data_IF_667225167508
#
_entry.id   IF_667225167508
#
_cell.length_a   1.000
_cell.length_b   1.000
_cell.length_c   1.000
_cell.angle_alpha   90.00
_cell.angle_beta   90.00
_cell.angle_gamma   90.00
#
_symmetry.space_group_name_H-M   'P 1'
#
loop_
_entity.id
_entity.type
_entity.pdbx_description
1 polymer ?
#
# COMPACT_ATOMS: atom_id res chain seq x y z
N UNK A 1 -11.33 4.25 31.76
CA UNK A 1 -10.17 3.26 30.67
C UNK A 1 -10.44 3.75 29.37
N UNK A 2 -9.62 4.10 28.81
CA UNK A 2 -9.00 4.35 27.21
C UNK A 2 -9.89 2.97 26.74
N UNK A 3 -10.55 2.85 25.69
CA UNK A 3 -10.70 1.42 24.86
C UNK A 3 -9.00 1.87 23.50
N UNK A 4 -8.80 0.01 24.18
CA UNK A 4 -8.01 -0.36 23.03
C UNK A 4 -8.20 -0.43 21.43
N UNK A 5 -7.93 0.45 20.74
CA UNK A 5 -8.12 -0.01 19.60
C UNK A 5 -6.62 -0.45 18.30
N UNK A 6 -7.07 -1.55 17.92
CA UNK A 6 -5.67 -1.89 17.06
C UNK A 6 -6.20 -1.89 15.70
N UNK A 7 -5.97 -1.41 14.68
CA UNK A 7 -5.47 -1.19 13.80
C UNK A 7 -5.34 -1.80 12.38
N UNK A 8 -4.94 -2.82 11.47
CA UNK A 8 -4.45 -3.93 11.08
C UNK A 8 -4.28 -3.17 9.72
N UNK A 9 -3.15 -2.94 8.91
CA UNK A 9 -2.83 -1.89 7.87
C UNK A 9 -2.64 -0.69 7.99
N UNK A 10 -1.99 0.17 7.66
CA UNK A 10 -1.57 1.41 7.40
C UNK A 10 -1.70 1.83 6.01
N UNK A 11 -2.62 1.08 5.59
CA UNK A 11 -3.14 1.32 3.91
C UNK A 11 -4.26 2.71 3.87
N UNK A 12 -4.96 2.86 2.82
CA UNK A 12 -5.99 3.86 2.69
C UNK A 12 -6.95 4.01 4.09
N UNK A 13 -7.32 2.75 4.50
CA UNK A 13 -8.33 2.68 5.24
C UNK A 13 -7.92 2.81 6.75
N UNK A 14 -6.76 2.31 7.24
CA UNK A 14 -5.83 2.75 8.43
C UNK A 14 -5.34 3.85 8.59
N UNK A 15 -5.27 4.56 7.96
CA UNK A 15 -4.12 5.87 7.96
C UNK A 15 -5.93 6.88 8.09
N UNK A 16 -6.51 6.85 7.26
CA UNK A 16 -7.71 7.60 7.49
C UNK A 16 -8.35 7.83 8.90
N UNK A 17 -8.86 6.39 9.13
CA UNK A 17 -9.37 5.93 10.44
C UNK A 17 -8.27 6.29 11.74
N UNK A 18 -7.68 6.29 11.54
CA UNK A 18 -6.76 6.37 13.00
C UNK A 18 -6.63 7.93 12.57
N UNK A 19 -6.49 8.74 11.82
CA UNK A 19 -6.46 10.21 11.54
C UNK A 19 -8.45 10.64 12.28
N UNK A 20 -9.16 10.36 11.80
CA UNK A 20 -10.26 10.70 11.97
C UNK A 20 -10.40 10.54 13.85
N UNK A 21 -10.50 9.52 14.36
CA UNK A 21 -9.97 9.18 15.32
C UNK A 21 -9.05 10.18 16.51
N UNK A 22 -7.75 10.21 15.69
CA UNK A 22 -7.30 10.87 16.48
C UNK A 22 -7.53 12.60 16.35
N UNK A 23 -8.10 13.35 15.74
CA UNK A 23 -8.44 14.56 15.34
C UNK A 23 -10.23 14.53 16.12
N UNK A 24 -11.04 13.24 16.36
CA UNK A 24 -12.17 13.77 17.02
C UNK A 24 -11.77 13.65 18.90
N UNK A 25 -10.74 12.71 19.19
CA UNK A 25 -10.35 12.26 20.47
C UNK A 25 -9.03 12.45 21.08
N UNK A 26 -8.60 13.17 20.39
CA UNK A 26 -7.00 13.89 20.75
C UNK A 26 -6.19 12.66 21.60
N UNK A 27 -6.08 13.10 22.88
CA UNK A 27 -5.34 12.49 23.94
C UNK A 27 -6.35 11.12 25.04
N UNK A 28 -7.49 11.43 24.61
CA UNK A 28 -8.85 10.02 24.63
C UNK A 28 -8.12 8.77 24.14
N UNK A 29 -7.76 8.84 23.07
CA UNK A 29 -7.57 7.80 22.22
C UNK A 29 -6.29 6.53 22.24
N UNK A 30 -6.59 5.54 22.53
CA UNK A 30 -5.30 4.59 22.45
C UNK A 30 -5.11 3.66 21.59
N UNK A 31 -4.92 3.84 20.47
CA UNK A 31 -4.69 3.27 19.21
C UNK A 31 -3.45 2.99 18.54
N UNK A 32 -3.36 1.97 18.33
CA UNK A 32 -2.18 0.91 18.04
C UNK A 32 -2.55 0.59 16.32
N UNK A 33 -1.33 1.28 15.17
CA UNK A 33 -1.56 1.48 13.89
C UNK A 33 -0.52 0.17 13.40
N UNK A 34 -0.61 -1.21 13.61
CA UNK A 34 0.24 -1.93 12.72
C UNK A 34 0.16 -2.07 10.92
N UNK A 35 1.44 -2.51 11.02
CA UNK A 35 2.02 -2.70 9.46
C UNK A 35 3.18 -3.22 9.03
N UNK A 36 3.51 -3.77 7.92
CA UNK A 36 4.80 -4.68 8.03
C UNK A 36 5.77 -3.60 7.10
N UNK A 37 5.34 -2.43 6.93
CA UNK A 37 5.72 -1.47 5.56
C UNK A 37 6.17 -0.40 6.37
N UNK A 38 7.42 0.24 6.00
CA UNK A 38 7.83 1.41 6.67
C UNK A 38 7.36 3.62 6.22
N UNK A 39 6.52 2.90 5.27
CA UNK A 39 5.95 3.71 4.13
C UNK A 39 4.19 3.30 3.61
N UNK A 40 4.01 4.63 3.39
CA UNK A 40 2.86 4.82 2.44
C UNK A 40 3.31 5.03 1.02
N UNK A 41 2.82 4.93 -0.15
CA UNK A 41 2.58 5.23 -1.89
C UNK A 41 1.12 5.27 -2.04
N UNK A 42 1.00 6.63 -2.44
CA UNK A 42 -0.38 7.72 -3.22
C UNK A 42 0.09 6.54 -4.86
N UNK A 43 -1.11 5.54 -4.80
CA UNK A 43 -1.63 5.17 -6.30
C UNK A 43 -1.43 5.78 -7.33
N UNK A 44 -1.55 7.19 -7.69
CA UNK A 44 -1.25 7.63 -8.57
C UNK A 44 0.43 8.17 -8.86
N UNK A 45 1.05 8.88 -7.98
CA UNK A 45 2.43 8.71 -7.72
C UNK A 45 3.50 7.31 -8.36
N UNK A 46 2.74 6.45 -8.45
CA UNK A 46 3.63 5.50 -9.50
C UNK A 46 3.96 6.10 -10.57
N UNK A 47 2.72 6.15 -10.91
CA UNK A 47 3.19 7.16 -12.81
C UNK A 47 4.42 7.92 -12.77
N UNK A 48 4.37 9.06 -11.64
CA UNK A 48 5.37 9.76 -11.53
C UNK A 48 6.87 9.21 -11.78
N UNK A 49 6.91 8.10 -10.99
CA UNK A 49 7.90 7.31 -10.67
C UNK A 49 8.42 6.55 -12.03
N UNK A 50 7.20 5.74 -12.83
CA UNK A 50 7.69 4.67 -14.00
C UNK A 50 8.10 5.59 -15.12
N UNK A 51 7.23 6.91 -15.30
CA UNK A 51 8.08 7.75 -16.44
C UNK A 51 9.11 9.16 -16.03
N UNK A 52 10.01 8.66 -14.90
CA UNK A 52 10.81 9.19 -14.35
C UNK A 52 10.79 10.40 -14.29
N UNK A 53 9.62 11.06 -13.66
CA UNK A 53 8.89 12.79 -13.38
C UNK A 53 9.52 12.70 -11.49
N UNK A 54 9.39 11.83 -10.73
CA UNK A 54 9.49 11.66 -9.59
C UNK A 54 10.53 10.47 -9.30
N UNK A 55 11.62 10.61 -8.23
CA UNK A 55 12.30 9.55 -7.51
C UNK A 55 11.18 8.86 -6.72
N UNK A 56 11.29 7.58 -6.90
CA UNK A 56 10.53 6.82 -5.36
C UNK A 56 11.02 7.39 -3.70
N UNK A 57 11.85 8.04 -3.94
CA UNK A 57 12.18 8.75 -2.50
C UNK A 57 11.16 10.02 -2.43
N UNK A 58 10.96 10.40 -3.45
CA UNK A 58 9.82 11.92 -3.27
C UNK A 58 8.37 11.87 -3.24
N UNK A 59 8.07 10.58 -3.46
CA UNK A 59 6.72 10.02 -3.52
C UNK A 59 6.64 9.00 -2.47
N UNK A 60 7.41 9.03 -1.35
CA UNK A 60 7.42 8.07 -0.25
C UNK A 60 6.99 8.99 0.90
N UNK A 61 5.96 7.99 1.68
CA UNK A 61 5.19 8.90 2.97
C UNK A 61 5.66 7.78 4.16
N UNK A 62 6.73 8.40 5.05
CA UNK A 62 6.95 7.06 5.89
C UNK A 62 6.21 7.60 7.16
N UNK A 63 5.70 6.52 7.67
CA UNK A 63 5.07 6.26 9.16
C UNK A 63 5.46 6.79 10.14
N UNK A 64 7.03 6.65 10.17
CA UNK A 64 8.11 7.12 11.28
C UNK A 64 7.68 8.73 11.60
N UNK A 65 6.84 9.49 10.00
CA UNK A 65 6.35 10.89 10.08
C UNK A 65 4.96 10.87 10.71
N UNK A 66 4.08 9.90 11.19
CA UNK A 66 2.52 9.77 11.54
C UNK A 66 2.97 10.31 13.20
N UNK A 67 2.58 11.51 13.35
CA UNK A 67 2.46 12.57 14.26
C UNK A 67 1.41 12.85 15.07
N UNK A 68 0.43 11.59 15.16
CA UNK A 68 -0.74 11.57 16.18
C UNK A 68 -1.15 11.90 17.02
N UNK A 69 -1.95 12.59 18.04
CA UNK A 69 -2.71 12.43 19.48
C UNK A 69 -2.98 10.67 19.37
N UNK A 70 -2.56 10.23 20.48
CA UNK A 70 -3.58 8.87 21.00
C UNK A 70 -3.48 7.50 19.87
N UNK A 71 -1.99 7.98 18.57
CA UNK A 71 -1.96 6.47 17.60
C UNK A 71 -0.39 6.80 17.95
N UNK A 72 -0.17 5.26 18.38
CA UNK A 72 1.22 4.62 17.98
C UNK A 72 1.52 3.40 16.65
N UNK A 73 2.28 3.97 15.82
CA UNK A 73 2.37 3.33 14.53
C UNK A 73 3.64 1.74 15.51
N UNK A 74 3.20 0.68 14.73
CA UNK A 74 3.99 -0.09 14.86
C UNK A 74 4.40 -0.83 13.29
N UNK A 75 5.78 -1.05 13.14
CA UNK A 75 6.13 -1.78 12.26
C UNK A 75 6.40 -2.70 12.59
N UNK A 76 5.64 -4.07 11.99
CA UNK A 76 5.18 -5.06 12.33
C UNK A 76 4.77 -6.18 11.60
N UNK A 77 4.84 -7.39 11.46
CA UNK A 77 4.54 -8.15 10.19
C UNK A 77 3.42 -9.11 11.26
N UNK A 78 2.13 -9.26 10.88
CA UNK A 78 1.41 -9.80 11.80
C UNK A 78 1.23 -10.97 11.43
N UNK A 79 1.17 -12.18 12.07
CA UNK A 79 1.37 -13.47 11.90
C UNK A 79 -0.09 -14.31 11.78
N UNK A 80 -0.88 -13.85 12.86
CA UNK A 80 -2.01 -14.21 13.25
C UNK A 80 -3.17 -13.81 13.90
N UNK A 81 -4.20 -13.94 13.35
CA UNK A 81 -5.51 -12.78 13.84
C UNK A 81 -6.76 -13.85 14.36
N UNK A 82 -6.87 -13.50 15.53
CA UNK A 82 -8.28 -13.71 16.37
C UNK A 82 -8.76 -13.20 16.87
N UNK A 83 -10.07 -13.16 15.84
CA UNK A 83 -11.39 -12.03 15.95
C UNK A 83 -12.30 -12.13 16.71
N UNK A 84 -12.20 -13.43 17.62
CA UNK A 84 -13.54 -13.78 18.31
C UNK A 84 -12.72 -12.65 19.81
N UNK A 85 -11.12 -13.36 20.16
CA UNK A 85 -10.92 -12.94 21.31
C UNK A 85 -10.15 -11.63 21.29
N UNK A 86 -9.94 -11.16 19.63
CA UNK A 86 -9.51 -9.72 19.29
C UNK A 86 -7.84 -9.37 19.88
N UNK A 87 -7.15 -10.77 19.41
CA UNK A 87 -5.87 -11.18 19.95
C UNK A 87 -5.02 -10.88 18.43
N UNK A 88 -4.00 -10.40 18.17
CA UNK A 88 -3.46 -9.90 17.08
C UNK A 88 -2.22 -10.51 17.41
N UNK A 89 -1.00 -11.15 16.75
CA UNK A 89 0.17 -11.89 16.84
C UNK A 89 0.84 -11.18 16.43
N UNK A 90 2.25 -10.52 16.07
CA UNK A 90 3.16 -10.45 15.27
C UNK A 90 4.62 -10.76 15.41
N UNK A 91 5.18 -10.46 14.85
CA UNK A 91 7.04 -11.18 14.74
C UNK A 91 7.44 -10.33 16.17
N UNK A 92 6.91 -9.44 16.69
CA UNK A 92 7.64 -8.82 18.02
C UNK A 92 6.74 -9.24 19.35
N UNK A 93 5.46 -9.65 19.00
CA UNK A 93 4.56 -9.48 20.32
C UNK A 93 3.10 -10.00 20.07
N UNK A 94 2.41 -10.05 21.01
CA UNK A 94 0.61 -10.04 20.84
C UNK A 94 -0.06 -8.65 21.62
N UNK A 95 -1.06 -8.27 21.00
CA UNK A 95 -1.28 -7.43 21.13
C UNK A 95 -3.53 -7.90 21.22
N UNK A 96 -4.30 -7.47 22.29
CA UNK A 96 -5.19 -7.19 22.38
C UNK A 96 -5.72 -6.13 22.36
N UNK A 97 -7.15 -6.01 21.79
CA UNK A 97 -8.04 -5.08 21.94
C UNK A 97 -9.32 -5.06 22.38
N UNK A 98 -9.65 -3.86 22.87
CA UNK A 98 -10.74 -4.08 23.11
C UNK A 98 -12.21 -3.42 21.64
N UNK A 99 -11.53 -3.27 20.73
CA UNK A 99 -12.09 -2.56 19.13
C UNK A 99 -10.81 -3.24 18.33
N UNK A 100 -11.11 -4.42 17.59
CA UNK A 100 -10.57 -4.34 16.38
C UNK A 100 -10.42 -4.37 15.11
N UNK A 101 -9.90 -3.52 14.65
CA UNK A 101 -10.10 -3.31 12.61
C UNK A 101 -8.98 -3.85 12.00
N UNK A 102 -9.56 -4.77 10.88
CA UNK A 102 -8.58 -5.17 9.86
C UNK A 102 -8.62 -3.93 8.81
N UNK A 103 -8.02 -3.85 8.09
CA UNK A 103 -7.52 -2.41 7.02
C UNK A 103 -6.38 -3.29 6.07
N UNK A 104 -6.41 -4.39 5.93
CA UNK A 104 -5.23 -5.05 5.29
C UNK A 104 -5.30 -4.71 3.82
N UNK A 105 -6.16 -4.39 3.33
CA UNK A 105 -6.08 -4.23 1.79
C UNK A 105 -6.35 -5.48 0.96
N UNK A 106 -5.72 -5.51 0.01
CA UNK A 106 -5.80 -6.65 -0.65
C UNK A 106 -4.18 -6.54 -1.87
N UNK A 107 -3.74 -7.10 -2.24
CA UNK A 107 -2.69 -7.73 -2.61
C UNK A 107 -2.52 -8.07 -4.08
N UNK A 108 -1.18 -8.45 -5.08
CA UNK A 108 -1.52 -8.74 -6.57
C UNK A 108 -1.30 -10.42 -6.14
N UNK A 109 -2.27 -11.19 -6.61
CA UNK A 109 -1.75 -12.34 -7.20
C UNK A 109 -1.08 -12.92 -8.44
N UNK A 110 0.29 -12.34 -8.63
CA UNK A 110 0.93 -12.27 -10.15
C UNK A 110 1.35 -13.61 -10.47
N UNK A 111 1.62 -14.93 -9.62
CA UNK A 111 1.04 -16.24 -10.12
C UNK A 111 0.34 -16.63 -10.67
N UNK A 112 -1.23 -16.24 -10.09
CA UNK A 112 -2.52 -15.75 -11.08
C UNK A 112 -2.19 -15.68 -12.85
N UNK A 113 -1.39 -15.07 -13.24
CA UNK A 113 -1.06 -14.81 -14.74
C UNK A 113 0.61 -15.56 -15.03
N UNK A 114 0.16 -17.07 -15.27
CA UNK A 114 1.26 -17.61 -15.89
C UNK A 114 1.89 -16.54 -17.11
N UNK A 115 3.51 -16.65 -17.01
CA UNK A 115 4.43 -16.18 -17.66
C UNK A 115 4.39 -14.47 -17.37
N UNK A 116 4.10 -13.81 -16.74
CA UNK A 116 4.10 -12.66 -16.33
C UNK A 116 4.74 -11.62 -15.72
N UNK A 117 6.24 -12.33 -15.26
CA UNK A 117 6.94 -12.54 -14.29
C UNK A 117 8.11 -12.44 -15.12
N UNK A 118 7.90 -13.86 -16.17
CA UNK A 118 8.83 -14.38 -17.42
C UNK A 118 9.08 -13.53 -18.22
N UNK A 119 8.02 -12.74 -18.93
CA UNK A 119 8.02 -12.17 -20.37
C UNK A 119 6.79 -10.59 -20.29
N UNK A 120 6.65 -10.32 -19.41
CA UNK A 120 6.01 -9.21 -19.10
C UNK A 120 6.36 -8.10 -17.86
N UNK A 121 5.29 -7.08 -18.05
CA UNK A 121 5.97 -6.08 -16.57
C UNK A 121 4.52 -5.97 -16.08
N UNK A 122 4.84 -5.50 -14.85
CA UNK A 122 3.39 -4.60 -14.40
C UNK A 122 3.49 -3.35 -13.80
N UNK A 123 2.43 -2.73 -13.36
CA UNK A 123 3.01 -1.03 -13.32
C UNK A 123 1.54 -0.90 -11.54
N UNK A 124 1.18 -1.94 -11.26
CA UNK A 124 0.06 -2.17 -10.15
C UNK A 124 1.07 -1.82 -8.36
N UNK A 125 2.79 -2.83 -8.70
CA UNK A 125 2.89 -2.76 -7.61
C UNK A 125 3.78 -1.82 -7.55
N UNK A 126 5.24 -1.30 -6.48
CA UNK A 126 5.72 -0.06 -6.67
C UNK A 126 6.96 -0.86 -7.20
N UNK A 127 7.76 -2.24 -6.70
CA UNK A 127 8.34 -2.77 -7.15
C UNK A 127 8.33 -2.74 -9.17
N UNK A 128 7.30 -3.27 -9.57
CA UNK A 128 6.56 -3.21 -11.31
C UNK A 128 7.14 -1.75 -11.53
N UNK A 129 6.58 -0.68 -10.97
CA UNK A 129 6.68 0.48 -11.85
C UNK A 129 8.04 1.13 -11.82
N UNK A 130 9.06 0.76 -10.73
CA UNK A 130 10.84 0.50 -10.94
C UNK A 130 11.31 0.43 -11.80
N UNK A 131 10.84 -0.94 -11.84
CA UNK A 131 11.47 -2.22 -12.90
C UNK A 131 11.30 -1.07 -14.61
N UNK A 132 10.23 -0.87 -14.52
CA UNK A 132 9.29 -0.16 -16.08
C UNK A 132 10.35 1.62 -16.21
N UNK A 133 10.55 2.19 -15.12
CA UNK A 133 11.07 3.02 -15.23
C UNK A 133 12.47 2.83 -15.57
N UNK A 134 13.24 2.20 -15.30
CA UNK A 134 14.22 1.58 -15.72
C UNK A 134 14.55 1.11 -17.28
N UNK A 135 13.47 0.56 -17.57
CA UNK A 135 13.03 -0.32 -19.12
C UNK A 135 12.67 0.84 -19.74
N UNK A 136 11.92 1.52 -19.63
CA UNK A 136 11.16 2.47 -20.62
C UNK A 136 12.24 3.06 -21.47
N UNK A 137 13.41 4.14 -20.60
CA UNK A 137 14.11 4.76 -21.52
C UNK A 137 14.93 3.87 -22.52
N UNK A 138 15.19 2.70 -22.26
CA UNK A 138 16.44 1.96 -23.13
C UNK A 138 15.32 1.54 -24.67
N UNK A 139 13.56 1.83 -24.49
CA UNK A 139 12.90 0.73 -25.62
C UNK A 139 12.89 2.41 -26.83
N UNK A 140 13.61 1.77 -28.12
CA UNK A 140 13.69 2.75 -29.06
C UNK A 140 12.87 2.57 -29.95
N UNK A 141 12.30 1.36 -30.16
CA UNK A 141 11.27 0.54 -31.29
C UNK A 141 10.86 -0.42 -30.63
N UNK A 142 9.40 -0.58 -31.52
CA UNK A 142 8.77 -1.95 -30.97
C UNK A 142 7.33 -1.53 -31.10
N UNK A 143 6.49 -2.74 -30.17
CA UNK A 143 5.23 -2.57 -30.19
C UNK A 143 4.86 -3.07 -28.56
N UNK A 144 4.49 -1.67 -28.27
CA UNK A 144 3.81 -1.81 -26.56
C UNK A 144 2.50 -2.10 -26.82
N UNK A 145 2.16 -3.29 -25.88
CA UNK A 145 0.68 -4.08 -25.44
C UNK A 145 0.54 -3.39 -23.79
N UNK A 146 -0.65 -2.93 -23.70
CA UNK A 146 -1.07 -2.56 -22.37
C UNK A 146 -2.53 -3.44 -22.14
N UNK A 147 -2.37 -4.10 -21.29
CA UNK A 147 -3.28 -5.21 -21.39
C UNK A 147 -3.59 -5.41 -19.37
N UNK A 148 -5.13 -6.08 -19.48
CA UNK A 148 -6.04 -6.37 -18.45
C UNK A 148 -5.67 -8.02 -18.08
N UNK A 149 -5.06 -8.30 -17.15
CA UNK A 149 -5.08 -10.11 -17.48
C UNK A 149 -5.66 -10.61 -16.34
N UNK A 150 -6.55 -9.74 -15.51
CA UNK A 150 -7.47 -10.59 -15.01
C UNK A 150 -9.05 -9.87 -14.15
N UNK A 151 -10.33 -9.88 -14.41
CA UNK A 151 -11.24 -8.70 -13.29
C UNK A 151 -11.67 -9.51 -11.93
N UNK A 152 -11.95 -9.06 -11.43
CA UNK A 152 -11.89 -7.69 -10.89
C UNK A 152 -10.67 -7.45 -11.25
N UNK A 153 -10.46 -5.75 -11.46
CA UNK A 153 -8.79 -5.53 -11.32
C UNK A 153 -9.17 -4.08 -10.42
N UNK A 154 -8.20 -3.25 -10.16
CA UNK A 154 -8.02 -2.23 -9.34
C UNK A 154 -7.57 -1.11 -10.07
N UNK A 155 -8.80 0.20 -9.98
CA UNK A 155 -8.17 1.36 -10.71
C UNK A 155 -8.56 1.27 -12.14
N UNK A 156 -9.80 1.57 -12.90
CA UNK A 156 -10.43 0.57 -14.00
C UNK A 156 -9.40 1.78 -15.25
N UNK A 157 -9.35 3.13 -15.22
CA UNK A 157 -8.72 3.80 -15.48
C UNK A 157 -6.93 3.87 -16.02
N UNK A 158 -6.13 3.23 -14.98
CA UNK A 158 -5.12 3.22 -14.97
C UNK A 158 -4.46 2.44 -16.15
N UNK A 159 -5.07 1.31 -16.63
CA UNK A 159 -4.28 0.53 -18.44
C UNK A 159 -4.46 1.70 -19.83
N UNK A 160 -5.65 2.35 -19.13
CA UNK A 160 -5.82 3.50 -20.34
C UNK A 160 -4.91 4.86 -19.84
N UNK A 161 -4.50 5.30 -19.01
CA UNK A 161 -3.61 6.33 -18.44
C UNK A 161 -2.48 5.83 -18.75
N UNK A 162 -1.88 4.09 -18.56
CA UNK A 162 -0.40 3.97 -18.92
C UNK A 162 -0.36 3.73 -20.25
N UNK A 163 -1.02 3.56 -20.96
CA UNK A 163 -1.48 3.61 -22.61
C UNK A 163 -0.91 4.55 -23.09
N UNK A 164 -1.47 5.69 -22.87
CA UNK A 164 -1.58 7.47 -23.33
C UNK A 164 -0.07 7.87 -22.82
N UNK A 165 0.80 7.51 -21.22
CA UNK A 165 1.63 7.80 -21.12
C UNK A 165 2.80 7.59 -21.70
N UNK A 166 2.49 6.08 -22.46
CA UNK A 166 3.81 5.54 -23.02
C UNK A 166 4.09 6.41 -24.30
N UNK A 167 2.88 6.44 -25.08
CA UNK A 167 2.99 7.45 -26.50
C UNK A 167 3.52 8.77 -26.23
N UNK A 168 3.53 9.26 -25.67
CA UNK A 168 4.26 10.51 -24.93
C UNK A 168 5.98 11.15 -24.70
N UNK A 169 6.08 9.61 -24.38
CA UNK A 169 7.12 9.02 -23.75
C UNK A 169 8.77 8.96 -24.52
#
# INVERSE_FOLDING_TARGET
MKQRIVVLGAGFGGLELSTILSEQLGDRLDLTLIDKSDSFYFGFSKFDVMFGHKSSEAVRLYYRNIVKPGVKFRQEMITGIDPVAKRITTNNGVYEADVLVIALGADYDIAATPGLLEGGNEFYSFEGTERLRDLLPGFSKGRVMVGVCSAPFKCPPAPSEAALLCMIT
#
